data_IF_088989737787
#
_entry.id   IF_088989737787
#
_cell.length_a   1.000
_cell.length_b   1.000
_cell.length_c   1.000
_cell.angle_alpha   90.00
_cell.angle_beta   90.00
_cell.angle_gamma   90.00
#
_symmetry.space_group_name_H-M   'P 1'
#
loop_
_entity.id
_entity.type
_entity.pdbx_description
1 polymer ?
#
# COMPACT_ATOMS: atom_id res chain seq x y z
N UNK A 1 8.45 -1.81 26.98
CA UNK A 1 8.29 -2.58 25.28
C UNK A 1 7.91 -1.83 24.64
N UNK A 2 6.98 -0.64 24.48
CA UNK A 2 6.11 -0.36 23.26
C UNK A 2 7.63 0.90 23.08
N UNK A 3 8.19 1.93 24.21
CA UNK A 3 8.94 2.93 24.04
C UNK A 3 10.22 2.19 23.42
N UNK A 4 10.57 1.11 23.75
CA UNK A 4 11.92 0.97 22.88
C UNK A 4 11.51 0.66 21.02
N UNK A 5 10.74 0.10 21.11
CA UNK A 5 10.41 -0.03 19.34
C UNK A 5 10.40 1.73 19.01
N UNK A 6 9.04 2.62 19.21
CA UNK A 6 9.11 3.56 19.16
C UNK A 6 10.49 4.25 18.77
N UNK A 7 11.82 4.42 19.94
CA UNK A 7 12.38 5.25 19.92
C UNK A 7 13.55 4.35 18.87
N UNK A 8 13.51 3.13 18.38
CA UNK A 8 14.25 2.39 17.53
C UNK A 8 13.57 2.66 15.79
N UNK A 9 12.44 2.69 16.03
CA UNK A 9 11.48 3.54 14.90
C UNK A 9 11.96 4.66 14.13
N UNK A 10 12.32 5.73 15.21
CA UNK A 10 12.64 6.53 15.25
C UNK A 10 14.01 7.08 14.92
N UNK A 11 14.80 6.39 15.09
CA UNK A 11 16.30 6.43 15.17
C UNK A 11 16.60 5.45 13.54
N UNK A 12 15.68 4.45 13.30
CA UNK A 12 16.41 4.41 11.98
C UNK A 12 15.60 5.10 11.16
N UNK A 13 14.42 5.88 10.78
CA UNK A 13 13.64 6.98 10.22
C UNK A 13 15.30 8.33 10.36
N UNK A 14 15.40 8.56 10.73
CA UNK A 14 16.96 9.61 10.76
C UNK A 14 17.90 8.78 10.03
N UNK A 15 18.58 7.57 10.30
CA UNK A 15 19.41 6.69 9.47
C UNK A 15 19.10 7.01 8.03
N UNK A 16 17.78 6.73 7.38
CA UNK A 16 17.38 6.90 6.56
C UNK A 16 17.79 7.85 5.44
N UNK A 17 17.37 8.79 6.15
CA UNK A 17 17.71 10.62 5.10
C UNK A 17 18.84 10.92 4.88
N UNK A 18 20.07 9.61 4.81
CA UNK A 18 21.60 9.86 3.88
C UNK A 18 21.70 8.95 3.04
N UNK A 19 21.32 8.69 1.63
CA UNK A 19 21.54 8.36 0.58
C UNK A 19 22.39 6.66 0.67
N UNK A 20 21.86 5.92 -0.93
CA UNK A 20 22.76 4.92 -1.55
C UNK A 20 22.28 3.38 -0.08
N UNK A 21 21.10 3.75 -0.06
CA UNK A 21 20.42 2.96 1.40
C UNK A 21 19.46 2.56 1.01
N UNK A 22 18.60 2.67 0.05
CA UNK A 22 17.06 2.32 -0.44
C UNK A 22 16.69 0.99 -0.19
N UNK A 23 17.50 -0.48 -0.63
CA UNK A 23 16.97 -1.44 -0.80
C UNK A 23 17.11 -2.19 0.82
N UNK A 24 18.36 -1.67 1.39
CA UNK A 24 18.39 -2.20 2.56
C UNK A 24 17.29 -1.71 3.61
N UNK A 25 16.87 0.03 3.87
CA UNK A 25 15.71 0.82 4.10
C UNK A 25 14.84 0.06 3.85
N UNK A 26 13.81 -0.19 2.83
CA UNK A 26 12.61 -1.07 1.99
C UNK A 26 12.99 -2.67 2.82
N UNK A 27 13.92 -3.37 3.11
CA UNK A 27 13.60 -4.48 3.83
C UNK A 27 13.70 -4.23 5.12
N UNK A 28 13.82 -3.14 6.32
CA UNK A 28 14.09 -2.50 7.09
C UNK A 28 12.68 -2.83 7.72
N UNK A 29 11.90 -1.38 6.57
CA UNK A 29 10.45 -1.19 6.77
C UNK A 29 9.73 -2.21 6.66
N UNK A 30 9.93 -3.24 5.52
CA UNK A 30 9.48 -4.49 5.69
C UNK A 30 8.99 -5.56 6.83
N UNK A 31 10.33 -5.72 7.37
CA UNK A 31 10.82 -6.23 8.94
C UNK A 31 10.23 -5.50 9.72
N UNK A 32 10.16 -4.34 9.71
CA UNK A 32 9.10 -3.81 10.98
C UNK A 32 7.92 -3.89 10.49
N UNK A 33 7.18 -3.36 9.26
CA UNK A 33 5.88 -3.47 8.88
C UNK A 33 5.13 -4.98 9.28
N UNK A 34 5.88 -5.96 9.28
CA UNK A 34 5.26 -7.49 9.44
C UNK A 34 5.54 -8.13 10.84
N UNK A 35 6.49 -7.53 11.57
CA UNK A 35 6.65 -7.89 13.52
C UNK A 35 5.16 -7.21 13.59
N UNK A 36 4.77 -6.02 13.12
CA UNK A 36 3.80 -4.73 13.59
C UNK A 36 2.58 -6.19 13.33
N UNK A 37 2.09 -6.15 11.87
CA UNK A 37 1.32 -7.04 11.56
C UNK A 37 1.14 -8.44 11.85
N UNK A 38 1.68 -9.47 13.01
CA UNK A 38 2.10 -10.32 13.29
C UNK A 38 1.49 -10.16 15.12
N UNK A 39 1.99 -8.75 15.31
CA UNK A 39 1.54 -8.60 16.67
C UNK A 39 0.39 -7.89 16.88
N UNK A 40 -0.57 -7.36 15.65
CA UNK A 40 -1.92 -6.97 15.55
C UNK A 40 -2.71 -8.33 15.74
N UNK A 41 -2.22 -8.84 14.68
CA UNK A 41 -3.32 -10.31 14.70
C UNK A 41 -3.56 -11.15 15.49
N UNK A 42 -2.12 -11.09 16.79
CA UNK A 42 -1.75 -11.54 18.02
C UNK A 42 -3.20 -11.49 18.54
N UNK A 43 -2.59 -9.97 19.05
CA UNK A 43 -3.66 -8.91 19.92
C UNK A 43 -5.12 -9.22 19.92
N UNK A 44 -5.59 -9.31 17.83
CA UNK A 44 -6.97 -8.93 17.47
C UNK A 44 -7.67 -10.95 18.11
N UNK A 45 -6.70 -11.06 18.01
CA UNK A 45 -7.03 -13.44 18.77
C UNK A 45 -7.60 -13.07 19.74
N UNK A 46 -6.72 -12.29 20.79
CA UNK A 46 -7.09 -12.73 21.96
C UNK A 46 -7.74 -12.00 22.53
N UNK A 47 -8.66 -10.79 22.25
CA UNK A 47 -9.78 -9.92 22.16
C UNK A 47 -10.99 -11.02 21.88
N UNK A 48 -11.25 -11.63 20.67
CA UNK A 48 -12.04 -12.41 20.68
C UNK A 48 -12.20 -13.95 21.61
N UNK A 49 -10.95 -13.90 22.03
CA UNK A 49 -11.27 -15.12 23.42
C UNK A 49 -11.17 -14.88 24.91
N UNK A 50 -10.87 -13.76 25.56
CA UNK A 50 -10.57 -13.44 26.45
C UNK A 50 -12.05 -12.29 27.11
N UNK A 51 -12.49 -12.25 28.49
CA UNK A 51 -13.45 -11.51 29.00
C UNK A 51 -13.34 -10.00 28.55
N UNK A 52 -14.44 -9.17 28.42
CA UNK A 52 -13.81 -7.83 28.19
C UNK A 52 -13.10 -7.01 29.08
N UNK A 53 -11.39 -6.62 28.94
CA UNK A 53 -10.57 -5.99 29.67
C UNK A 53 -10.57 -4.79 28.53
N UNK A 54 -11.14 -3.29 29.49
CA UNK A 54 -10.91 -2.43 28.22
C UNK A 54 -9.38 -1.92 28.36
N UNK A 55 -8.51 -2.65 29.10
CA UNK A 55 -7.56 -2.73 28.51
C UNK A 55 -6.62 -3.11 27.45
N UNK A 56 -6.96 -4.14 26.27
CA UNK A 56 -6.57 -5.11 25.35
C UNK A 56 -6.97 -3.88 24.02
N UNK A 57 -8.40 -3.53 24.52
CA UNK A 57 -9.15 -2.35 23.59
C UNK A 57 -7.67 -1.35 23.00
N UNK A 58 -7.68 -0.56 24.49
CA UNK A 58 -6.77 0.44 24.56
C UNK A 58 -5.57 -0.21 23.17
N UNK A 59 -5.36 -1.01 24.05
CA UNK A 59 -3.76 -1.93 23.35
C UNK A 59 -4.38 -1.90 21.59
N UNK A 60 -5.15 -2.23 21.61
CA UNK A 60 -5.77 -2.96 19.96
C UNK A 60 -5.38 -1.61 19.39
N UNK A 61 -6.12 -0.76 19.57
CA UNK A 61 -6.49 1.11 18.89
C UNK A 61 -5.04 1.27 18.91
N UNK A 62 -4.16 1.53 19.72
CA UNK A 62 -3.06 2.17 19.69
C UNK A 62 -2.14 1.69 18.72
N UNK A 63 -2.45 -0.04 18.50
CA UNK A 63 -1.05 -0.78 17.56
C UNK A 63 -1.95 -0.56 16.66
N UNK A 64 -2.85 -0.85 16.22
CA UNK A 64 -3.84 -0.24 14.84
C UNK A 64 -3.29 1.02 14.78
N UNK A 65 -3.37 1.89 15.07
CA UNK A 65 -2.88 3.28 14.57
C UNK A 65 -1.36 3.29 14.06
N UNK A 66 -0.70 2.88 14.75
CA UNK A 66 0.85 2.84 14.37
C UNK A 66 1.39 2.08 13.05
N UNK A 67 0.13 1.09 13.13
CA UNK A 67 0.31 0.03 11.78
C UNK A 67 -0.37 0.64 11.02
N UNK A 68 -1.33 1.52 11.23
CA UNK A 68 -1.79 2.54 9.50
C UNK A 68 -0.63 3.62 9.46
N UNK A 69 0.03 4.47 10.52
CA UNK A 69 1.02 4.82 10.27
C UNK A 69 2.26 4.75 9.01
N UNK A 70 2.68 3.30 9.84
CA UNK A 70 3.57 2.96 8.67
C UNK A 70 3.05 2.34 7.30
N UNK A 71 1.84 1.83 7.84
CA UNK A 71 1.74 1.33 6.08
C UNK A 71 1.50 2.92 5.16
N UNK A 72 0.64 3.56 5.75
CA UNK A 72 0.84 5.39 4.55
C UNK A 72 2.10 5.73 4.85
N UNK A 73 3.00 5.97 5.36
CA UNK A 73 4.12 6.42 5.11
C UNK A 73 5.16 5.47 4.07
N UNK A 74 5.21 3.94 3.91
CA UNK A 74 5.74 3.23 3.35
C UNK A 74 4.44 3.37 1.91
N UNK A 75 3.89 3.77 1.68
CA UNK A 75 2.80 4.03 0.24
C UNK A 75 3.06 5.26 -0.06
N UNK A 76 3.55 6.33 0.41
CA UNK A 76 3.51 7.66 0.55
C UNK A 76 5.48 7.55 -0.24
N UNK A 77 5.96 6.95 0.83
CA UNK A 77 8.05 6.84 0.01
C UNK A 77 7.26 5.50 -1.45
N UNK A 78 6.38 4.59 -1.37
CA UNK A 78 6.45 3.86 -2.02
C UNK A 78 6.17 4.76 -3.98
N UNK A 79 4.81 5.51 -3.61
CA UNK A 79 4.81 6.76 -4.57
C UNK A 79 5.62 7.69 -5.25
N UNK A 80 6.12 7.85 -4.27
CA UNK A 80 7.40 8.91 -4.17
C UNK A 80 8.57 8.74 -4.79
N UNK A 81 9.09 7.30 -5.05
CA UNK A 81 9.79 6.49 -5.49
C UNK A 81 9.48 6.03 -6.82
N UNK A 82 8.60 6.39 -7.08
CA UNK A 82 7.58 5.31 -8.48
C UNK A 82 7.87 3.79 -8.00
N UNK A 83 7.71 3.20 -7.38
CA UNK A 83 7.62 1.90 -6.95
C UNK A 83 6.07 1.65 -7.24
N UNK A 84 5.65 1.26 -7.97
CA UNK A 84 4.08 1.07 -8.51
C UNK A 84 3.27 -0.13 -7.38
N UNK A 85 3.98 -0.79 -7.98
CA UNK A 85 4.10 -2.42 -7.19
C UNK A 85 3.95 -2.52 -6.22
N UNK A 86 4.60 -1.76 -5.42
CA UNK A 86 5.30 -1.70 -4.22
C UNK A 86 3.69 -0.80 -3.13
N UNK A 87 3.90 0.68 -4.09
CA UNK A 87 2.41 1.01 -3.68
C UNK A 87 1.27 0.42 -3.74
N UNK A 88 1.12 -0.54 -4.54
CA UNK A 88 -0.16 -1.18 -4.55
C UNK A 88 -0.09 -2.58 -3.51
N UNK A 89 0.79 -2.95 -3.16
CA UNK A 89 0.79 -3.68 -1.95
C UNK A 89 0.54 -3.30 -0.82
N UNK A 90 1.16 -1.79 -0.37
CA UNK A 90 0.09 -1.33 0.72
C UNK A 90 -0.78 -1.16 0.96
N UNK A 91 -1.25 -0.62 0.13
CA UNK A 91 -3.30 -0.38 -0.27
C UNK A 91 -3.53 -2.25 0.06
N UNK A 92 -3.12 -2.86 -0.69
CA UNK A 92 -3.70 -4.52 -0.23
C UNK A 92 -3.70 -4.45 1.54
N UNK A 93 -2.49 -4.09 2.20
CA UNK A 93 -2.68 -3.77 3.47
C UNK A 93 -3.43 -3.07 4.39
N UNK A 94 -3.87 -1.76 3.42
CA UNK A 94 -4.73 -0.87 4.20
C UNK A 94 -6.26 -1.33 4.01
N UNK A 95 -6.26 -2.19 2.78
CA UNK A 95 -7.88 -3.26 2.77
C UNK A 95 -8.10 -3.97 4.03
N UNK A 96 -6.86 -4.41 4.63
CA UNK A 96 -7.12 -5.60 5.46
C UNK A 96 -7.47 -4.91 7.13
N UNK A 97 -7.13 -3.32 7.12
CA UNK A 97 -7.43 -3.01 8.40
C UNK A 97 -8.68 -2.10 8.04
N UNK A 98 -9.86 -2.58 7.09
CA UNK A 98 -11.00 -1.77 6.70
C UNK A 98 -10.95 -0.60 6.84
N UNK A 99 -9.97 0.30 5.79
CA UNK A 99 -9.81 1.60 5.44
C UNK A 99 -10.97 1.75 4.35
N UNK A 100 -11.54 3.35 4.35
CA UNK A 100 -12.28 3.92 3.57
C UNK A 100 -12.60 3.24 2.28
N UNK A 101 -13.29 2.58 1.85
CA UNK A 101 -13.37 1.98 0.28
C UNK A 101 -13.14 3.20 -0.97
N UNK A 102 -13.92 3.93 -1.09
CA UNK A 102 -13.46 5.41 -1.79
C UNK A 102 -11.84 5.83 -2.00
N UNK A 103 -11.94 5.84 -0.92
CA UNK A 103 -9.64 6.35 -0.61
C UNK A 103 -9.15 5.38 -0.74
N UNK A 104 -9.56 4.26 -0.99
CA UNK A 104 -8.73 2.67 -1.36
C UNK A 104 -8.75 2.79 -3.10
N UNK A 105 -9.55 2.71 -3.42
CA UNK A 105 -10.28 2.79 -5.10
C UNK A 105 -9.35 4.26 -5.50
N UNK A 106 -9.49 5.38 -5.21
CA UNK A 106 -8.93 6.26 -5.56
C UNK A 106 -7.10 6.73 -5.78
N UNK A 107 -7.00 5.93 -4.31
CA UNK A 107 -5.09 5.56 -4.44
C UNK A 107 -4.88 4.78 -5.90
N UNK A 108 -5.70 3.15 -5.39
CA UNK A 108 -5.50 2.11 -6.94
C UNK A 108 -5.22 3.07 -7.94
N UNK A 109 -6.47 3.95 -8.11
CA UNK A 109 -7.05 4.45 -9.31
C UNK A 109 -5.63 5.53 -10.05
N UNK A 110 -4.61 5.88 -8.86
CA UNK A 110 -3.47 7.21 -9.00
C UNK A 110 -2.26 5.98 -9.37
N UNK A 111 -2.35 4.80 -8.40
CA UNK A 111 -1.25 4.11 -8.95
C UNK A 111 -0.86 3.32 -10.50
N UNK A 112 -1.96 3.15 -10.52
CA UNK A 112 -1.98 2.51 -11.79
C UNK A 112 -2.53 3.63 -12.93
N UNK A 113 -2.63 4.69 -12.90
CA UNK A 113 -2.89 5.43 -14.04
C UNK A 113 -1.39 6.20 -13.76
N UNK A 114 -0.88 6.56 -12.96
CA UNK A 114 0.58 6.66 -12.80
C UNK A 114 1.76 5.49 -13.97
N UNK A 115 1.74 4.24 -13.91
CA UNK A 115 1.79 3.07 -14.57
C UNK A 115 1.43 2.88 -15.64
N UNK A 116 0.64 3.53 -16.19
CA UNK A 116 0.60 3.58 -17.29
C UNK A 116 1.10 4.06 -18.63
N UNK A 117 0.82 5.50 -17.74
CA UNK A 117 1.67 6.76 -18.12
C UNK A 117 2.83 6.54 -18.47
N UNK A 118 3.94 6.25 -17.44
CA UNK A 118 5.16 5.84 -17.54
C UNK A 118 5.51 4.47 -18.70
N UNK A 119 4.42 4.17 -19.27
CA UNK A 119 4.82 2.99 -19.55
C UNK A 119 5.28 1.65 -19.18
N UNK A 120 5.14 1.76 -18.00
CA UNK A 120 5.37 0.16 -17.03
C UNK A 120 4.45 -0.46 -16.86
N UNK A 121 3.49 -1.25 -18.19
CA UNK A 121 2.91 -1.74 -18.14
C UNK A 121 2.73 -3.16 -17.66
N UNK A 122 4.03 -4.02 -16.71
CA UNK A 122 3.97 -5.44 -16.51
C UNK A 122 3.54 -4.37 -15.19
N UNK A 123 3.94 -3.57 -14.39
CA UNK A 123 3.59 -3.13 -13.10
C UNK A 123 1.79 -2.72 -13.00
N UNK A 124 1.57 -2.18 -14.20
CA UNK A 124 -0.12 -1.80 -14.12
C UNK A 124 -0.92 -3.22 -13.82
N UNK A 125 0.09 -4.27 -15.08
CA UNK A 125 -1.14 -5.17 -14.96
C UNK A 125 -0.72 -5.97 -13.73
N UNK A 126 0.18 -5.96 -12.79
CA UNK A 126 0.45 -6.47 -11.03
C UNK A 126 -0.67 -5.96 -9.85
N UNK A 127 -1.06 -4.47 -10.62
CA UNK A 127 -1.86 -4.05 -9.36
C UNK A 127 -3.15 -4.01 -9.87
N UNK A 128 -3.70 -4.14 -11.05
CA UNK A 128 -5.17 -4.35 -11.37
C UNK A 128 -5.67 -5.87 -10.38
N UNK A 129 -5.28 -6.93 -10.46
CA UNK A 129 -5.61 -7.55 -9.10
C UNK A 129 -6.15 -7.18 -7.86
N UNK A 130 -5.77 -5.81 -7.67
CA UNK A 130 -5.34 -5.47 -5.98
C UNK A 130 -7.02 -5.12 -5.93
N UNK A 131 -7.83 -3.99 -6.88
CA UNK A 131 -9.11 -3.89 -6.98
C UNK A 131 -10.02 -5.24 -6.47
N UNK A 132 -10.13 -5.95 -6.97
CA UNK A 132 -10.40 -7.24 -6.48
C UNK A 132 -10.51 -7.47 -4.53
N UNK A 133 -9.58 -6.75 -3.83
CA UNK A 133 -9.30 -7.30 -2.46
C UNK A 133 -10.57 -6.20 -2.02
N UNK A 134 -10.66 -5.27 -2.26
CA UNK A 134 -11.83 -3.86 -1.91
C UNK A 134 -13.18 -4.77 -2.28
N UNK A 135 -13.66 -4.63 -0.97
CA UNK A 135 -15.22 -5.24 -0.47
C UNK A 135 -16.00 -4.05 -1.32
N UNK A 136 -17.33 -4.65 -2.35
CA UNK A 136 -17.68 -4.16 -3.16
C UNK A 136 -17.06 -3.55 -4.42
N UNK A 137 -15.88 -4.26 -4.79
CA UNK A 137 -15.16 -3.59 -5.98
C UNK A 137 -16.36 -3.26 -7.30
N UNK A 138 -16.96 -4.18 -7.25
CA UNK A 138 -17.30 -4.09 -8.78
C UNK A 138 -18.57 -2.95 -8.78
N UNK A 139 -19.19 -2.65 -7.85
CA UNK A 139 -19.84 -1.38 -7.88
C UNK A 139 -18.66 0.13 -7.77
N UNK A 140 -17.98 -0.14 -6.14
CA UNK A 140 -16.56 0.73 -5.44
C UNK A 140 -15.93 1.36 -6.87
N UNK A 141 -15.37 0.38 -6.82
CA UNK A 141 -14.13 0.80 -8.56
C UNK A 141 -14.89 0.94 -9.88
N UNK A 142 -15.97 0.52 -10.45
CA UNK A 142 -16.63 0.70 -11.71
C UNK A 142 -15.72 2.03 -12.36
N UNK A 143 -16.52 3.31 -12.17
CA UNK A 143 -15.86 4.30 -12.70
C UNK A 143 -14.48 4.30 -12.86
N UNK A 144 -13.69 4.06 -11.99
CA UNK A 144 -12.09 3.84 -11.83
C UNK A 144 -11.97 2.88 -12.73
N UNK A 145 -12.13 1.72 -12.69
CA UNK A 145 -11.98 0.30 -13.79
C UNK A 145 -11.75 0.94 -15.32
N UNK A 146 -13.00 1.80 -15.54
CA UNK A 146 -13.78 1.95 -16.58
C UNK A 146 -13.05 3.29 -16.89
N UNK A 147 -12.55 3.81 -16.49
CA UNK A 147 -11.25 4.94 -16.82
C UNK A 147 -9.85 4.72 -17.03
N UNK A 148 -9.32 3.44 -16.24
CA UNK A 148 -8.09 2.97 -16.57
C UNK A 148 -7.72 2.03 -17.84
N UNK A 149 -8.99 1.27 -18.09
CA UNK A 149 -8.82 1.14 -19.39
C UNK A 149 -9.32 1.97 -20.76
N UNK A 150 -9.73 2.76 -20.77
CA UNK A 150 -9.91 3.72 -21.73
C UNK A 150 -8.28 4.37 -21.78
N UNK A 151 -7.58 4.69 -20.42
CA UNK A 151 -6.60 5.13 -20.85
C UNK A 151 -5.25 4.04 -21.12
N UNK A 152 -5.41 2.98 -20.85
CA UNK A 152 -4.87 1.48 -21.43
C UNK A 152 -5.38 1.67 -23.08
N UNK A 153 -5.98 1.79 -23.83
CA UNK A 153 -6.06 1.53 -24.94
C UNK A 153 -5.81 2.77 -25.99
N UNK A 154 -5.76 3.77 -25.40
CA UNK A 154 -5.26 4.98 -25.77
C UNK A 154 -3.79 5.12 -25.63
N UNK A 155 -2.52 4.55 -24.70
CA UNK A 155 -1.86 4.27 -24.22
C UNK A 155 -1.04 3.61 -25.38
N UNK A 156 -2.07 2.42 -25.42
CA UNK A 156 -1.28 1.08 -26.73
C UNK A 156 -1.61 1.50 -28.03
N UNK A 157 -2.43 2.28 -28.47
CA UNK A 157 -2.90 3.07 -29.50
C UNK A 157 -1.51 3.61 -30.18
N UNK A 158 -1.03 4.83 -29.09
CA UNK A 158 -0.07 5.76 -29.00
C UNK A 158 1.35 4.95 -29.20
N UNK A 159 1.33 3.95 -28.55
CA UNK A 159 2.78 2.91 -28.84
C UNK A 159 2.76 2.33 -30.20
N UNK A 160 1.41 2.11 -31.17
CA UNK A 160 1.42 1.22 -31.89
C UNK A 160 2.00 2.24 -33.02
N UNK A 161 1.12 4.12 -33.02
CA UNK A 161 1.78 4.55 -33.77
C UNK A 161 3.31 5.26 -34.05
N UNK A 162 3.76 5.13 -32.56
CA UNK A 162 4.85 5.29 -32.84
C UNK A 162 6.14 4.34 -33.00
N UNK A 163 5.88 3.16 -32.55
CA UNK A 163 6.57 2.41 -32.57
C UNK A 163 6.56 1.61 -34.29
N UNK A 164 5.53 1.99 -35.05
CA UNK A 164 5.50 1.59 -36.22
C UNK A 164 6.16 2.77 -37.39
N UNK A 165 6.35 3.77 -36.84
CA UNK A 165 7.44 5.34 -37.66
C UNK A 165 8.46 4.90 -37.07
N UNK A 166 8.93 3.35 -36.82
CA UNK A 166 10.32 3.76 -36.51
C UNK A 166 10.74 2.20 -37.31
N UNK A 167 9.96 1.65 -38.45
CA UNK A 167 9.93 0.71 -39.26
C UNK A 167 9.44 1.75 -40.91
#
# INVERSE_FOLDING_TARGET
>A
MVKWIQHEAALKRREIMGQDTLKVQWNNAYCVLKKLQSYYELEKHREGKKHFEWRNVERLENLESILLEVIQATLNLAIQEHQWVEASNQVFELVVLNEDVHYLVGILETICSSAISEGLWVDATKIAPVFKAIPDYANAAKESIERLKSMWYEAEGIRWTYGSALF
#
